data_IF_087134596554
#
_entry.id   IF_087134596554
#
_cell.length_a   1.000
_cell.length_b   1.000
_cell.length_c   1.000
_cell.angle_alpha   90.00
_cell.angle_beta   90.00
_cell.angle_gamma   90.00
#
_symmetry.space_group_name_H-M   'P 1'
#
loop_
_entity.id
_entity.type
_entity.pdbx_description
1 polymer ?
#
# COMPACT_ATOMS: atom_id res chain seq x y z
N UNK A 1 -8.98 12.47 -21.31
CA UNK A 1 -8.87 11.12 -21.61
C UNK A 1 -8.65 10.27 -20.43
N UNK A 2 -8.55 8.96 -20.28
CA UNK A 2 -8.39 8.01 -19.09
C UNK A 2 -6.79 8.34 -18.17
N UNK A 3 -5.52 8.70 -19.61
CA UNK A 3 -4.53 8.89 -18.95
C UNK A 3 -4.51 10.11 -18.50
N UNK A 4 -5.13 11.49 -18.35
CA UNK A 4 -4.88 12.20 -17.57
C UNK A 4 -5.21 12.19 -16.39
N UNK A 5 -5.98 11.42 -15.74
CA UNK A 5 -6.50 10.89 -14.02
C UNK A 5 -4.92 10.47 -13.69
N UNK A 6 -4.87 11.74 -12.70
CA UNK A 6 -2.99 11.20 -11.73
C UNK A 6 -3.75 10.14 -10.85
N UNK A 7 -2.70 9.58 -9.64
CA UNK A 7 -2.51 8.68 -9.00
C UNK A 7 -3.04 9.86 -7.27
N UNK A 8 -2.14 11.25 -7.52
CA UNK A 8 -2.84 12.04 -6.06
C UNK A 8 -4.25 12.23 -6.21
N UNK A 9 -5.17 12.44 -7.23
CA UNK A 9 -6.22 12.23 -6.83
C UNK A 9 -7.44 11.35 -6.74
N UNK A 10 -6.86 9.98 -6.61
CA UNK A 10 -7.67 9.04 -6.03
C UNK A 10 -7.20 7.49 -5.33
N UNK A 11 -5.47 8.38 -4.74
CA UNK A 11 -4.68 7.84 -3.46
C UNK A 11 -5.13 7.96 -2.00
N UNK A 12 -5.04 7.39 -1.58
CA UNK A 12 -5.42 7.07 0.38
C UNK A 12 -4.21 7.60 1.00
N UNK A 13 -4.44 8.76 1.94
CA UNK A 13 -3.65 9.66 2.63
C UNK A 13 -3.48 8.79 3.86
N UNK A 14 -4.76 8.99 4.83
CA UNK A 14 -4.66 8.64 6.23
C UNK A 14 -4.49 6.63 6.35
N UNK A 15 -3.03 6.93 6.08
CA UNK A 15 -2.63 5.49 6.01
C UNK A 15 -2.46 5.01 7.85
N UNK A 16 -2.56 3.98 7.86
CA UNK A 16 -2.01 2.98 9.26
C UNK A 16 -0.15 2.93 8.63
N UNK A 17 0.32 2.88 9.45
CA UNK A 17 1.73 2.80 9.50
C UNK A 17 2.74 1.90 10.28
N UNK A 18 3.80 1.46 10.11
CA UNK A 18 4.21 0.99 11.52
C UNK A 18 5.76 2.00 11.34
N UNK A 19 6.56 1.95 12.04
CA UNK A 19 8.11 1.58 12.52
C UNK A 19 8.83 0.12 12.19
N UNK A 20 10.16 0.07 11.83
CA UNK A 20 10.56 -1.08 11.55
C UNK A 20 11.01 -1.82 13.32
N UNK A 21 11.42 -1.10 14.05
CA UNK A 21 11.52 -1.68 15.16
C UNK A 21 9.57 -2.28 15.92
N UNK A 22 8.48 -1.77 15.48
CA UNK A 22 7.26 -2.20 16.11
C UNK A 22 7.40 -3.62 16.90
N UNK A 23 6.92 -4.11 17.57
CA UNK A 23 6.85 -5.55 18.13
C UNK A 23 5.61 -5.96 16.90
N UNK A 24 6.22 -7.76 16.29
CA UNK A 24 5.45 -8.52 15.75
C UNK A 24 3.89 -8.26 15.99
N UNK A 25 3.43 -8.86 17.57
CA UNK A 25 2.05 -9.12 17.76
C UNK A 25 1.48 -7.63 17.76
N UNK A 26 2.01 -6.61 17.93
CA UNK A 26 1.26 -5.56 18.29
C UNK A 26 1.17 -4.67 16.83
N UNK A 27 1.87 -4.76 15.53
CA UNK A 27 1.31 -5.19 14.17
C UNK A 27 0.36 -5.35 13.86
N UNK A 28 0.06 -6.68 14.68
CA UNK A 28 -0.47 -8.14 13.98
C UNK A 28 -2.22 -7.36 14.72
N UNK A 29 -2.14 -7.15 15.96
CA UNK A 29 -3.33 -6.25 16.58
C UNK A 29 -3.42 -5.32 15.69
N UNK A 30 -2.89 -4.12 15.50
CA UNK A 30 -3.49 -2.80 14.18
C UNK A 30 -3.97 -3.65 13.19
N UNK A 31 -3.12 -4.33 12.60
CA UNK A 31 -4.20 -4.80 11.33
C UNK A 31 -5.14 -5.53 11.49
N UNK A 32 -5.21 -6.23 12.46
CA UNK A 32 -6.57 -6.97 12.55
C UNK A 32 -7.65 -6.31 12.93
N UNK A 33 -7.49 -5.01 13.82
CA UNK A 33 -8.22 -3.77 14.30
C UNK A 33 -8.86 -2.81 13.07
N UNK A 34 -7.98 -2.39 12.83
CA UNK A 34 -8.00 -1.63 11.07
C UNK A 34 -8.48 -2.41 9.74
N UNK A 35 -9.07 -3.44 10.34
CA UNK A 35 -8.95 -4.82 8.90
C UNK A 35 -8.17 -4.19 7.76
N UNK A 36 -6.89 -4.17 7.87
CA UNK A 36 -6.52 -4.06 6.56
C UNK A 36 -5.32 -5.34 6.79
N UNK A 37 -5.08 -6.04 5.36
CA UNK A 37 -3.80 -7.04 5.29
C UNK A 37 -2.39 -6.32 5.40
N UNK A 38 -2.18 -5.66 5.94
CA UNK A 38 -0.89 -5.03 5.57
C UNK A 38 -0.68 -3.21 5.37
N UNK A 39 0.51 -3.04 5.85
CA UNK A 39 0.65 -1.71 5.90
C UNK A 39 2.29 -1.14 5.60
N UNK A 40 2.78 -0.10 5.10
CA UNK A 40 3.95 0.72 5.10
C UNK A 40 4.50 0.36 6.16
N UNK A 41 5.74 0.37 6.09
CA UNK A 41 6.86 0.44 7.31
C UNK A 41 7.41 2.05 6.96
N UNK A 42 7.85 2.89 7.81
CA UNK A 42 8.10 4.15 7.41
C UNK A 42 9.57 4.19 8.48
N UNK A 43 10.12 5.21 8.29
CA UNK A 43 11.34 5.97 9.03
C UNK A 43 10.70 7.24 10.28
N UNK A 44 11.61 7.47 11.06
CA UNK A 44 10.97 9.00 11.53
C UNK A 44 11.04 10.63 10.70
N UNK A 45 11.22 10.46 9.74
CA UNK A 45 11.19 11.25 8.33
C UNK A 45 10.17 10.98 7.42
N UNK A 46 9.08 9.94 7.91
CA UNK A 46 8.38 9.69 6.83
C UNK A 46 8.56 8.82 5.58
N UNK A 47 10.13 8.38 5.20
CA UNK A 47 10.35 7.64 4.30
C UNK A 47 10.02 6.62 4.69
N UNK A 48 9.78 5.74 3.12
CA UNK A 48 9.18 4.18 3.07
C UNK A 48 10.03 3.70 3.31
N UNK A 49 10.53 2.40 4.62
CA UNK A 49 11.18 1.31 5.07
C UNK A 49 11.13 0.24 4.47
N UNK A 50 9.81 0.18 4.61
CA UNK A 50 9.44 -1.75 4.08
C UNK A 50 7.56 -1.89 3.69
N UNK A 51 7.05 -2.78 3.24
CA UNK A 51 5.59 -2.97 3.61
C UNK A 51 6.05 -4.15 4.82
N UNK A 52 4.71 -4.30 5.69
CA UNK A 52 4.22 -5.83 6.14
C UNK A 52 2.95 -6.25 5.98
N UNK A 53 2.86 -7.33 5.75
CA UNK A 53 1.58 -8.05 5.11
C UNK A 53 1.06 -9.16 6.02
N UNK A 54 0.10 -9.60 5.94
CA UNK A 54 -0.52 -10.96 7.03
C UNK A 54 0.86 -11.94 6.72
N UNK A 55 0.78 -11.86 5.25
CA UNK A 55 1.48 -12.90 4.87
C UNK A 55 3.38 -12.84 5.89
N UNK A 56 3.62 -11.72 5.91
CA UNK A 56 4.99 -11.33 6.60
C UNK A 56 4.58 -12.19 7.88
N UNK A 57 3.59 -11.41 8.50
CA UNK A 57 3.29 -12.13 10.36
C UNK A 57 3.12 -13.81 10.04
N UNK A 58 2.85 -14.28 9.24
CA UNK A 58 2.20 -15.64 9.00
C UNK A 58 3.96 -16.31 9.37
N UNK A 59 4.80 -15.76 8.51
CA UNK A 59 6.34 -16.18 8.36
C UNK A 59 6.71 -16.08 9.77
N UNK A 60 6.49 -14.97 10.27
CA UNK A 60 7.26 -14.49 11.66
C UNK A 60 6.13 -15.43 12.66
N UNK A 61 5.46 -15.83 13.04
CA UNK A 61 4.60 -17.02 13.64
C UNK A 61 5.15 -17.79 13.28
N UNK A 62 5.54 -18.92 12.27
CA UNK A 62 6.24 -20.04 11.75
C UNK A 62 7.43 -20.07 12.78
N UNK A 63 8.50 -19.10 12.21
CA UNK A 63 9.67 -18.87 12.58
C UNK A 63 9.96 -18.65 14.17
N UNK A 64 9.39 -18.33 14.87
CA UNK A 64 9.16 -17.94 15.98
C UNK A 64 9.14 -19.81 16.80
N UNK A 65 8.07 -20.32 16.21
CA UNK A 65 7.85 -21.63 16.52
C UNK A 65 9.00 -22.62 16.39
N UNK A 66 9.41 -22.52 15.42
CA UNK A 66 10.24 -23.39 15.04
C UNK A 66 11.65 -23.50 15.97
N UNK A 67 11.95 -21.92 16.22
CA UNK A 67 13.47 -21.64 17.23
C UNK A 67 12.45 -21.65 18.27
N UNK A 68 11.77 -21.67 18.97
CA UNK A 68 11.24 -22.01 20.56
C UNK A 68 10.70 -20.19 21.00
N UNK A 69 10.89 -19.30 20.20
CA UNK A 69 11.32 -17.63 20.52
C UNK A 69 10.27 -17.08 19.85
N UNK A 70 9.24 -16.60 20.44
CA UNK A 70 7.74 -15.80 20.06
C UNK A 70 8.31 -14.68 20.12
N UNK A 71 8.23 -13.78 19.39
CA UNK A 71 7.99 -12.26 19.11
C UNK A 71 9.30 -11.98 18.30
N UNK A 72 9.64 -10.38 18.52
CA UNK A 72 10.55 -10.04 17.74
C UNK A 72 9.96 -8.92 16.78
N UNK A 73 10.64 -7.70 16.24
CA UNK A 73 10.47 -6.28 15.12
C UNK A 73 9.95 -7.06 14.08
N UNK A 74 8.84 -6.17 13.62
CA UNK A 74 8.63 -5.96 12.12
C UNK A 74 10.03 -6.13 11.35
N UNK A 75 10.85 -5.52 11.32
CA UNK A 75 12.19 -5.92 10.46
C UNK A 75 12.40 -6.92 10.18
N UNK A 76 12.69 -8.30 10.63
CA UNK A 76 12.94 -8.89 10.55
C UNK A 76 11.99 -9.77 9.22
N UNK A 77 11.45 -9.47 9.34
CA UNK A 77 10.04 -10.04 8.18
C UNK A 77 9.46 -9.19 7.42
N UNK A 78 9.59 -7.42 7.47
CA UNK A 78 8.39 -7.17 6.23
C UNK A 78 9.55 -7.49 4.77
N UNK A 79 8.85 -6.85 3.81
CA UNK A 79 9.48 -6.59 2.25
C UNK A 79 9.90 -5.38 2.54
N UNK A 80 11.46 -4.95 2.46
CA UNK A 80 12.06 -4.29 2.02
C UNK A 80 12.54 -3.52 0.66
N UNK A 81 12.41 -4.46 -0.40
CA UNK A 81 11.87 -4.00 -1.94
C UNK A 81 10.71 -4.14 -2.17
N UNK A 82 10.31 -2.76 -1.93
CA UNK A 82 8.94 -2.33 -2.34
C UNK A 82 8.72 -1.59 -3.19
N UNK A 83 8.04 -2.02 -4.44
CA UNK A 83 7.22 -1.39 -5.62
C UNK A 83 6.69 -0.11 -5.12
N UNK A 84 6.81 1.07 -5.79
CA UNK A 84 6.01 2.30 -5.60
C UNK A 84 5.85 2.66 -7.04
N UNK A 85 4.74 4.01 -6.50
CA UNK A 85 4.60 4.61 -7.82
C UNK A 85 4.22 6.50 -7.38
N UNK A 86 4.51 7.40 -8.64
CA UNK A 86 4.19 8.44 -7.98
C UNK A 86 2.98 8.84 -8.04
N UNK A 87 2.56 10.62 -7.15
CA UNK A 87 1.38 10.89 -7.73
C UNK A 87 0.97 11.82 -8.84
N UNK A 88 2.15 11.86 -10.08
CA UNK A 88 2.29 12.15 -11.10
C UNK A 88 1.34 10.86 -12.03
N UNK A 89 1.94 9.76 -11.83
CA UNK A 89 1.87 8.67 -12.64
C UNK A 89 0.17 8.92 -12.95
N UNK A 90 -0.27 8.18 -14.35
CA UNK A 90 -1.44 7.94 -15.13
C UNK A 90 -1.84 6.40 -14.28
N UNK A 91 -3.43 6.89 -13.67
CA UNK A 91 -3.59 5.17 -13.59
C UNK A 91 -4.44 4.28 -14.31
N UNK A 92 -4.17 4.64 -15.78
CA UNK A 92 -3.82 3.84 -16.40
C UNK A 92 -2.30 2.42 -16.21
N UNK A 93 -1.10 3.47 -16.09
CA UNK A 93 -0.14 2.54 -16.34
C UNK A 93 0.09 1.56 -14.38
N UNK A 94 -0.56 2.71 -13.59
CA UNK A 94 -0.89 1.64 -12.03
C UNK A 94 -1.64 0.55 -12.51
N UNK A 95 -2.87 0.52 -13.29
CA UNK A 95 -3.45 -0.56 -13.42
C UNK A 95 -2.55 -1.29 -14.19
N UNK A 96 -2.04 -1.06 -15.04
CA UNK A 96 -0.78 -2.28 -15.80
C UNK A 96 0.00 -2.86 -15.27
N UNK A 97 0.53 -2.18 -14.10
CA UNK A 97 1.34 -2.80 -13.19
C UNK A 97 0.76 -3.46 -12.10
N UNK A 98 -0.38 -3.35 -11.79
CA UNK A 98 -1.25 -4.51 -11.04
C UNK A 98 -1.64 -5.94 -11.92
N UNK A 99 -1.85 -5.79 -12.98
CA UNK A 99 -1.52 -7.15 -13.87
C UNK A 99 -0.72 -7.79 -13.89
N UNK A 100 0.35 -7.21 -14.49
CA UNK A 100 1.48 -7.28 -14.40
C UNK A 100 2.47 -8.33 -12.86
N UNK A 101 1.94 -7.77 -11.90
CA UNK A 101 2.33 -7.72 -10.49
C UNK A 101 1.15 -9.29 -9.87
N UNK A 102 1.90 -9.35 -8.80
CA UNK A 102 1.09 -9.85 -7.33
C UNK A 102 0.62 -9.04 -6.70
N UNK A 103 0.75 -7.51 -6.64
CA UNK A 103 0.62 -6.23 -5.35
C UNK A 103 -0.81 -6.21 -5.49
N UNK A 104 -1.40 -5.96 -4.41
CA UNK A 104 -3.10 -5.40 -4.57
C UNK A 104 -3.02 -3.92 -3.98
N UNK A 105 -1.85 -3.61 -4.44
CA UNK A 105 -1.68 -1.77 -3.45
C UNK A 105 -0.10 -0.98 -4.21
N UNK A 106 0.14 -0.01 -4.01
CA UNK A 106 1.13 0.42 -4.50
C UNK A 106 1.28 1.95 -2.96
N UNK A 107 2.55 1.85 -2.68
CA UNK A 107 2.97 2.99 -1.81
C UNK A 107 2.98 3.92 -2.55
N UNK A 108 2.17 5.15 -3.01
CA UNK A 108 2.88 6.67 -3.36
C UNK A 108 3.73 7.27 -2.45
N UNK A 109 4.71 7.80 -3.65
CA UNK A 109 6.04 8.61 -3.01
C UNK A 109 6.22 9.78 -3.63
N UNK A 110 6.45 10.44 -3.11
CA UNK A 110 6.89 11.92 -3.17
C UNK A 110 8.11 12.91 -2.98
N UNK A 111 8.72 13.58 -3.34
CA UNK A 111 10.16 13.60 -2.18
C UNK A 111 10.90 12.77 -1.13
N UNK A 112 10.47 11.75 -2.09
CA UNK A 112 11.10 10.62 -0.92
C UNK A 112 10.27 10.22 0.39
N UNK A 113 9.13 10.81 0.78
CA UNK A 113 8.22 10.70 1.30
C UNK A 113 7.41 9.35 1.14
N UNK A 114 6.84 8.90 2.01
CA UNK A 114 5.38 7.73 1.88
C UNK A 114 4.55 9.00 1.87
N UNK A 115 3.12 9.71 0.76
CA UNK A 115 2.46 10.54 0.49
C UNK A 115 1.11 9.93 0.76
N UNK A 116 0.99 8.78 0.07
CA UNK A 116 -0.37 7.31 0.11
C UNK A 116 0.03 6.28 -0.35
N UNK A 117 -1.12 5.81 -0.83
CA UNK A 117 -1.10 4.46 -1.03
C UNK A 117 -2.24 4.44 -2.29
N UNK A 118 -2.09 3.85 -3.02
CA UNK A 118 -3.19 3.66 -4.41
C UNK A 118 -3.26 1.99 -4.44
N UNK A 119 -4.73 1.70 -4.83
CA UNK A 119 -5.38 0.18 -4.62
C UNK A 119 -6.00 -0.16 -5.52
N UNK A 120 -6.01 -1.29 -6.25
CA UNK A 120 -6.98 -1.42 -7.50
C UNK A 120 -8.04 -0.90 -7.16
N UNK A 121 -8.96 -1.30 -5.78
CA UNK A 121 -10.32 -0.61 -5.59
C UNK A 121 -10.37 1.08 -6.28
N UNK A 122 -9.02 1.91 -5.73
CA UNK A 122 -9.01 3.02 -6.29
C UNK A 122 -8.75 3.62 -7.88
N UNK A 123 -8.07 2.44 -8.13
CA UNK A 123 -8.14 2.12 -9.92
C UNK A 123 -9.77 2.49 -10.42
N UNK A 124 -10.25 1.08 -9.93
CA UNK A 124 -11.50 0.77 -10.21
C UNK A 124 -12.56 2.24 -10.36
N UNK A 125 -12.76 2.90 -8.80
CA UNK A 125 -13.34 3.97 -8.54
C UNK A 125 -12.97 5.18 -9.82
N UNK A 126 -11.84 5.97 -9.95
CA UNK A 126 -11.01 6.79 -11.00
C UNK A 126 -11.89 6.40 -12.61
N UNK A 127 -12.45 5.01 -12.66
CA UNK A 127 -12.55 4.62 -13.90
C UNK A 127 -14.24 4.24 -14.00
N UNK A 128 -15.11 4.68 -13.00
CA UNK A 128 -15.86 4.81 -13.02
C UNK A 128 -16.79 5.85 -13.17
N UNK A 129 -15.90 6.72 -12.13
CA UNK A 129 -16.10 8.36 -12.40
C UNK A 129 -16.30 9.16 -13.60
N UNK A 130 -14.39 8.88 -14.42
CA UNK A 130 -13.98 9.94 -15.33
C UNK A 130 -15.51 8.78 -16.54
N UNK A 131 -15.93 8.05 -16.65
CA UNK A 131 -17.23 6.97 -17.28
C UNK A 131 -18.37 8.08 -17.17
N UNK A 132 -18.93 8.37 -16.13
CA UNK A 132 -19.89 8.75 -15.40
C UNK A 132 -19.53 10.56 -16.19
N UNK A 133 -18.28 11.13 -15.71
CA UNK A 133 -18.11 12.47 -16.30
C UNK A 133 -18.42 12.80 -18.01
N UNK A 134 -17.76 12.14 -18.66
CA UNK A 134 -17.78 11.81 -20.09
C UNK A 134 -19.66 11.21 -20.93
N UNK A 135 -20.25 10.63 -19.89
CA UNK A 135 -21.48 10.53 -20.28
C UNK A 135 -22.50 11.96 -20.00
N UNK A 136 -22.12 12.55 -19.09
CA UNK A 136 -22.92 13.59 -18.50
C UNK A 136 -22.53 14.83 -20.10
N UNK A 137 -21.55 15.17 -20.35
CA UNK A 137 -20.92 16.12 -21.62
C UNK A 137 -21.32 15.52 -22.23
N UNK A 138 -21.75 14.17 -23.00
CA UNK A 138 -22.08 14.13 -24.66
C UNK A 138 -24.35 14.45 -24.79
N UNK A 139 -24.62 15.21 -23.54
CA UNK A 139 -26.24 14.88 -23.51
C UNK A 139 -26.67 16.58 -23.31
N UNK A 140 -25.30 17.38 -23.35
CA UNK A 140 -25.91 18.77 -23.17
C UNK A 140 -24.69 19.69 -24.40
#
# INVERSE_FOLDING_TARGET
>A
MLKSVKVRDYMTRHLVTFHADTDLFTAINRLLEHRISGAPVVDDHDRLVGLLSEGDCLRGILQGAYYESTGGTIASYMTTNVETTSPEADIIDVAERFLKGRRRRFPVIEGGKLVGQISRHDVLLAVKEFAQHEQGHRRG
#
